data_IF_570163964788
#
_entry.id   IF_570163964788
#
_cell.length_a   1.000
_cell.length_b   1.000
_cell.length_c   1.000
_cell.angle_alpha   90.00
_cell.angle_beta   90.00
_cell.angle_gamma   90.00
#
_symmetry.space_group_name_H-M   'P 1'
#
loop_
_entity.id
_entity.type
_entity.pdbx_description
1 polymer ?
#
# COMPACT_ATOMS: atom_id res chain seq x y z
N UNK A 1 20.50 23.93 -2.48
CA UNK A 1 19.78 25.00 -2.30
C UNK A 1 18.82 23.69 -1.42
N UNK A 2 19.61 23.34 -0.09
CA UNK A 2 19.07 22.19 0.49
C UNK A 2 17.96 22.09 1.59
N UNK A 3 17.45 23.63 2.23
CA UNK A 3 16.34 23.74 3.24
C UNK A 3 15.04 23.40 2.92
N UNK A 4 14.93 23.47 2.01
CA UNK A 4 13.31 23.03 1.42
C UNK A 4 12.98 21.41 2.00
N UNK A 5 13.84 20.32 1.89
CA UNK A 5 13.66 18.84 1.61
C UNK A 5 13.54 18.64 3.46
N UNK A 6 14.25 19.36 3.98
CA UNK A 6 14.69 18.38 5.12
C UNK A 6 14.05 19.72 6.87
N UNK A 7 12.71 20.27 5.93
CA UNK A 7 11.71 20.88 7.28
C UNK A 7 10.67 20.10 8.03
N UNK A 8 10.35 20.16 9.07
CA UNK A 8 9.66 19.45 10.25
C UNK A 8 8.64 18.91 9.61
N UNK A 9 7.38 20.01 8.44
CA UNK A 9 6.48 19.67 7.64
C UNK A 9 6.77 18.17 7.13
N UNK A 10 7.96 17.94 6.30
CA UNK A 10 8.35 17.17 4.98
C UNK A 10 8.14 15.59 6.17
N UNK A 11 9.52 15.74 7.32
CA UNK A 11 9.26 15.07 8.05
C UNK A 11 8.27 14.07 8.82
N UNK A 12 6.95 14.94 8.69
CA UNK A 12 5.53 14.15 8.83
C UNK A 12 5.05 13.73 8.29
N UNK A 13 4.66 14.26 6.99
CA UNK A 13 4.30 13.27 5.59
C UNK A 13 5.17 12.49 5.01
N UNK A 14 6.28 12.32 5.48
CA UNK A 14 7.41 10.95 5.09
C UNK A 14 6.62 9.78 6.23
N UNK A 15 6.76 10.57 7.56
CA UNK A 15 6.59 9.63 8.49
C UNK A 15 4.87 9.16 8.32
N UNK A 16 4.02 9.27 7.90
CA UNK A 16 2.81 9.48 7.38
C UNK A 16 2.67 8.13 6.21
N UNK A 17 2.99 8.65 5.25
CA UNK A 17 3.72 7.82 4.34
C UNK A 17 4.04 6.27 4.09
N UNK A 18 5.14 6.64 5.33
CA UNK A 18 6.25 4.72 6.17
C UNK A 18 4.93 4.56 6.61
N UNK A 19 3.85 4.59 7.62
CA UNK A 19 2.64 3.73 8.08
C UNK A 19 1.96 3.33 7.30
N UNK A 20 1.44 4.56 6.23
CA UNK A 20 0.63 3.72 4.82
C UNK A 20 1.30 2.76 4.50
N UNK A 21 2.55 2.10 3.89
CA UNK A 21 3.26 1.45 3.16
C UNK A 21 3.22 0.65 4.55
N UNK A 22 3.63 0.29 5.43
CA UNK A 22 4.17 -0.30 6.78
C UNK A 22 2.41 -1.64 6.88
N UNK A 23 1.56 0.02 7.18
CA UNK A 23 0.12 -0.87 6.88
C UNK A 23 -0.11 -1.91 6.14
N UNK A 24 -0.09 -1.97 4.55
CA UNK A 24 -0.30 -2.42 3.59
C UNK A 24 0.71 -3.46 3.46
N UNK A 25 2.11 -3.56 3.76
CA UNK A 25 2.35 -4.55 3.63
C UNK A 25 2.35 -5.76 5.10
N UNK A 26 1.80 -5.29 5.88
CA UNK A 26 1.76 -5.82 7.26
C UNK A 26 -0.11 -6.62 6.70
N UNK A 27 -0.47 -6.35 6.43
CA UNK A 27 -1.81 -6.70 5.95
C UNK A 27 -1.38 -7.73 4.47
N UNK A 28 -0.78 -7.29 3.68
CA UNK A 28 -0.29 -8.61 2.62
C UNK A 28 0.07 -9.90 2.92
N UNK A 29 0.80 -9.53 4.01
CA UNK A 29 1.75 -10.73 4.69
C UNK A 29 1.19 -11.35 5.25
N UNK A 30 -0.12 -10.98 6.06
CA UNK A 30 -1.15 -11.54 6.31
C UNK A 30 -1.74 -12.61 5.80
N UNK A 31 -2.64 -11.90 4.50
CA UNK A 31 -2.86 -12.37 3.27
C UNK A 31 -2.71 -12.01 1.69
N UNK A 32 -1.31 -12.29 1.68
CA UNK A 32 -0.66 -12.60 0.31
C UNK A 32 -1.75 -13.02 -0.75
N UNK A 33 -2.30 -13.92 -0.42
CA UNK A 33 -3.82 -14.10 -1.82
C UNK A 33 -4.32 -13.09 -2.43
N UNK A 34 -4.75 -12.00 -1.45
CA UNK A 34 -5.48 -10.58 -1.74
C UNK A 34 -4.60 -10.19 -3.43
N UNK A 35 -3.63 -10.33 -3.25
CA UNK A 35 -2.67 -9.51 -4.72
C UNK A 35 -3.26 -9.97 -5.44
N UNK A 36 -3.50 -10.80 -5.75
CA UNK A 36 -4.36 -11.33 -6.89
C UNK A 36 -5.67 -10.93 -7.23
N UNK A 37 -6.61 -10.25 -6.59
CA UNK A 37 -7.18 -9.58 -6.46
C UNK A 37 -6.82 -8.04 -6.55
N UNK A 38 -5.86 -7.81 -6.50
CA UNK A 38 -6.11 -6.37 -5.94
C UNK A 38 -5.00 -5.86 -7.15
N UNK A 39 -3.84 -6.50 -7.92
CA UNK A 39 -3.23 -6.46 -8.88
C UNK A 39 -3.80 -6.90 -10.69
N UNK A 40 -5.56 -7.31 -10.28
CA UNK A 40 -6.12 -8.10 -11.71
C UNK A 40 -5.31 -8.83 -12.63
N UNK A 41 -4.62 -9.59 -11.72
CA UNK A 41 -3.25 -10.75 -12.64
C UNK A 41 -4.32 -11.78 -12.95
N UNK A 42 -5.51 -11.69 -13.31
CA UNK A 42 -6.31 -12.91 -13.22
C UNK A 42 -5.36 -14.23 -12.29
N UNK A 43 -6.04 -15.71 -12.21
CA UNK A 43 -5.64 -16.62 -12.00
C UNK A 43 -4.00 -17.12 -12.01
N UNK A 44 -2.92 -16.51 -12.50
CA UNK A 44 -2.10 -16.79 -12.66
C UNK A 44 -1.36 -15.89 -11.54
N UNK A 45 -0.36 -17.33 -11.36
CA UNK A 45 0.57 -17.26 -10.35
C UNK A 45 1.54 -16.12 -10.41
N UNK A 46 1.86 -16.14 -8.73
CA UNK A 46 3.04 -14.75 -8.08
C UNK A 46 4.08 -15.20 -9.35
N UNK A 47 4.59 -13.72 -9.57
CA UNK A 47 5.55 -13.38 -10.31
C UNK A 47 7.05 -14.46 -9.98
N UNK A 48 7.08 -14.45 -8.84
CA UNK A 48 8.07 -15.27 -7.67
C UNK A 48 7.81 -16.09 -6.60
N UNK A 49 8.36 -16.71 -6.54
CA UNK A 49 8.02 -18.08 -5.64
C UNK A 49 8.42 -17.55 -4.28
N UNK A 50 9.11 -16.50 -3.78
CA UNK A 50 9.08 -15.31 -2.34
C UNK A 50 7.47 -14.70 -2.84
N UNK A 51 6.81 -15.05 -1.83
CA UNK A 51 5.65 -14.19 -1.82
C UNK A 51 5.93 -12.82 -1.00
N UNK A 52 6.90 -12.96 -0.44
CA UNK A 52 7.57 -11.42 0.12
C UNK A 52 7.88 -10.42 -0.93
N UNK A 53 8.44 -11.18 -1.96
CA UNK A 53 9.26 -10.38 -3.16
C UNK A 53 8.29 -9.70 -3.93
N UNK A 54 7.09 -10.47 -4.22
CA UNK A 54 5.58 -9.64 -4.37
C UNK A 54 4.75 -9.34 -4.03
N UNK A 55 5.33 -9.04 -2.85
CA UNK A 55 4.21 -7.72 -2.00
C UNK A 55 5.36 -6.70 -2.26
N UNK A 56 6.49 -6.72 -2.45
CA UNK A 56 7.20 -5.81 -2.41
C UNK A 56 7.13 -5.30 -3.36
N UNK A 57 7.13 -5.77 -4.76
CA UNK A 57 7.24 -5.49 -6.21
C UNK A 57 5.88 -4.81 -6.37
N UNK A 58 4.56 -5.40 -5.75
CA UNK A 58 3.11 -4.58 -5.99
C UNK A 58 3.08 -3.35 -5.24
N UNK A 59 3.75 -3.48 -4.39
CA UNK A 59 4.65 -1.91 -3.01
C UNK A 59 4.88 -0.81 -4.33
N UNK A 60 6.05 -1.46 -4.97
CA UNK A 60 6.41 -0.45 -5.45
C UNK A 60 6.16 0.11 -6.79
N UNK A 61 4.86 -1.16 -7.09
CA UNK A 61 4.03 -0.54 -8.62
C UNK A 61 3.26 0.59 -8.36
N UNK A 62 3.01 0.55 -6.86
CA UNK A 62 1.53 1.96 -6.60
C UNK A 62 1.99 3.21 -6.67
N UNK A 63 0.85 4.00 -7.53
CA UNK A 63 0.75 5.49 -7.06
C UNK A 63 0.97 5.86 -5.77
N UNK A 64 0.84 6.57 -5.46
CA UNK A 64 0.92 7.40 -3.63
C UNK A 64 -1.23 7.73 -3.95
N UNK A 65 -1.64 7.89 -4.79
CA UNK A 65 -3.13 8.04 -4.60
C UNK A 65 -3.51 6.59 -4.36
N UNK A 66 -3.10 5.67 -5.36
CA UNK A 66 -3.79 4.21 -4.78
C UNK A 66 -3.11 3.60 -3.61
N UNK A 67 -2.14 3.93 -3.37
CA UNK A 67 -1.48 3.35 -1.85
C UNK A 67 -2.75 4.02 -0.58
N UNK A 68 -2.87 5.49 -1.09
CA UNK A 68 -3.91 5.74 0.19
C UNK A 68 -5.50 5.23 0.14
N UNK A 69 -5.38 5.27 -1.79
CA UNK A 69 -7.02 4.53 -1.37
C UNK A 69 -6.72 3.28 -0.51
N UNK A 70 -6.01 2.44 -0.85
CA UNK A 70 -5.94 1.05 -0.68
C UNK A 70 -5.63 0.95 1.00
N UNK A 71 -5.24 1.80 1.18
CA UNK A 71 -5.05 1.95 2.89
C UNK A 71 -6.26 2.10 3.43
N UNK A 72 -7.54 3.27 3.10
CA UNK A 72 -8.73 3.66 3.30
C UNK A 72 -9.60 2.26 3.08
N UNK A 73 -9.34 1.48 2.04
CA UNK A 73 -10.45 0.64 1.60
C UNK A 73 -9.98 -0.75 2.45
N UNK A 74 -8.64 -1.12 3.45
CA UNK A 74 -8.08 -1.85 4.71
C UNK A 74 -8.56 -1.32 5.67
N UNK A 75 -8.44 -0.04 5.74
CA UNK A 75 -8.29 0.18 7.37
C UNK A 75 -9.56 1.00 8.02
N UNK A 76 -10.59 1.42 7.00
CA UNK A 76 -11.08 2.22 7.19
C UNK A 76 -12.68 1.76 7.01
N UNK A 77 -13.71 1.85 8.17
CA UNK A 77 -14.99 1.39 7.86
C UNK A 77 -15.62 1.77 6.82
N UNK A 78 -16.07 1.09 5.94
CA UNK A 78 -17.33 1.41 4.92
C UNK A 78 -18.33 2.22 5.13
N UNK A 79 -18.81 3.70 5.50
CA UNK A 79 -19.88 3.83 5.69
C UNK A 79 -20.97 3.74 5.06
N UNK A 80 -22.36 3.12 5.51
CA UNK A 80 -23.22 2.43 4.54
C UNK A 80 -23.43 3.84 3.68
N UNK A 81 -24.01 3.58 2.50
CA UNK A 81 -24.88 4.57 1.58
C UNK A 81 -26.15 4.69 2.30
N UNK A 82 -26.18 6.34 3.16
CA UNK A 82 -27.37 6.60 3.35
C UNK A 82 -28.20 6.81 1.86
N UNK A 83 -29.00 5.60 1.76
CA UNK A 83 -30.28 5.99 0.64
C UNK A 83 -31.08 6.88 0.72
#
# INVERSE_FOLDING_TARGET
NDEVYNGPKIKKEREKAIRVIEGIYSYLKIRPDIIRELWDMGEDKFVHEDVERNIVDFIAGMTDRYALRLYEDLFLPKMWPLG
#
